data_IF_969707077477
#
_entry.id   IF_969707077477
#
_cell.length_a   1.000
_cell.length_b   1.000
_cell.length_c   1.000
_cell.angle_alpha   90.00
_cell.angle_beta   90.00
_cell.angle_gamma   90.00
#
_symmetry.space_group_name_H-M   'P 1'
#
loop_
_entity.id
_entity.type
_entity.pdbx_description
1 polymer ?
#
# COMPACT_ATOMS: atom_id res chain seq x y z
N UNK A 1 -29.92 12.88 -15.22
CA UNK A 1 -29.48 13.96 -13.93
C UNK A 1 -28.57 13.46 -13.02
N UNK A 2 -27.68 13.98 -12.73
CA UNK A 2 -26.45 13.77 -11.75
C UNK A 2 -26.99 13.77 -10.21
N UNK A 3 -27.58 12.63 -9.55
CA UNK A 3 -28.02 12.99 -7.91
C UNK A 3 -27.10 12.55 -6.81
N UNK A 4 -26.83 13.32 -6.26
CA UNK A 4 -25.76 12.58 -5.25
C UNK A 4 -26.26 13.35 -3.07
N UNK A 5 -26.12 11.51 -2.75
CA UNK A 5 -26.18 11.31 -1.38
C UNK A 5 -25.89 11.39 -0.79
N UNK A 6 -25.23 12.10 0.17
CA UNK A 6 -24.63 11.77 1.13
C UNK A 6 -22.69 11.40 0.58
N UNK A 7 -22.53 10.27 0.38
CA UNK A 7 -20.83 10.23 0.21
C UNK A 7 -20.82 8.89 -1.47
N UNK A 8 -22.55 9.08 -1.67
CA UNK A 8 -22.96 8.82 -2.97
C UNK A 8 -23.27 9.65 -4.20
N UNK A 9 -22.97 9.23 -5.62
CA UNK A 9 -23.81 9.25 -6.44
C UNK A 9 -24.15 8.70 -7.37
N UNK A 10 -25.53 8.65 -8.12
CA UNK A 10 -26.16 7.66 -8.55
C UNK A 10 -26.39 8.65 -10.21
N UNK A 11 -25.80 7.33 -11.27
CA UNK A 11 -25.67 8.10 -12.84
C UNK A 11 -26.12 6.71 -13.18
N UNK A 12 -27.47 6.93 -13.57
CA UNK A 12 -28.15 5.91 -14.79
C UNK A 12 -27.83 4.48 -13.84
N UNK A 13 -26.80 3.14 -14.76
CA UNK A 13 -26.88 2.30 -14.14
C UNK A 13 -25.60 2.08 -13.40
N UNK A 14 -25.02 3.42 -13.23
CA UNK A 14 -24.19 3.45 -12.22
C UNK A 14 -23.95 4.36 -10.68
N UNK A 15 -23.72 3.65 -9.95
CA UNK A 15 -23.29 4.00 -8.56
C UNK A 15 -21.74 4.16 -8.16
N UNK A 16 -21.54 5.81 -7.76
CA UNK A 16 -20.89 5.83 -7.49
C UNK A 16 -20.04 6.25 -5.90
N UNK A 17 -19.51 5.72 -5.44
CA UNK A 17 -19.09 5.69 -3.67
C UNK A 17 -17.52 6.78 -3.95
N UNK A 18 -17.63 8.02 -3.07
CA UNK A 18 -16.50 8.82 -3.02
C UNK A 18 -16.01 7.67 -1.63
N UNK A 19 -14.83 7.89 -1.86
CA UNK A 19 -14.04 6.47 -0.75
C UNK A 19 -13.63 7.55 0.43
N UNK A 20 -14.25 6.90 1.71
CA UNK A 20 -13.86 7.33 2.86
C UNK A 20 -13.14 6.74 4.19
N UNK A 21 -12.83 6.83 4.90
CA UNK A 21 -11.88 5.64 5.18
C UNK A 21 -12.41 4.04 6.03
N UNK A 22 -13.80 4.46 6.09
CA UNK A 22 -14.92 3.17 6.37
C UNK A 22 -14.78 2.48 5.14
N UNK A 23 -14.48 2.79 4.13
CA UNK A 23 -14.73 1.82 2.27
C UNK A 23 -13.59 1.40 2.67
N UNK A 24 -12.41 1.59 3.13
CA UNK A 24 -11.15 1.19 3.26
C UNK A 24 -10.88 0.35 4.28
N UNK A 25 -11.25 0.53 5.22
CA UNK A 25 -11.01 -0.15 6.43
C UNK A 25 -12.06 -1.23 6.79
N UNK A 26 -12.92 -0.95 6.31
CA UNK A 26 -14.47 -1.97 6.73
C UNK A 26 -14.62 -2.78 6.09
N UNK A 27 -15.56 -3.63 5.70
CA UNK A 27 -15.69 -4.80 4.72
C UNK A 27 -17.05 -4.51 3.95
N UNK A 28 -17.56 -3.25 3.93
CA UNK A 28 -18.43 -2.98 3.29
C UNK A 28 -18.30 -1.20 3.31
N UNK A 29 -19.90 -0.17 3.09
CA UNK A 29 -19.84 0.34 3.16
C UNK A 29 -21.75 1.03 3.59
N UNK A 30 -22.04 2.14 3.42
CA UNK A 30 -23.59 2.72 4.12
C UNK A 30 -23.98 2.77 2.73
N UNK A 31 -25.88 2.07 2.44
CA UNK A 31 -26.06 2.96 1.77
C UNK A 31 -27.28 3.73 2.37
N UNK A 32 -27.60 4.61 1.50
CA UNK A 32 -28.76 5.28 1.77
C UNK A 32 -29.95 5.01 1.28
N UNK A 33 -31.03 5.63 2.41
CA UNK A 33 -32.31 5.29 1.37
C UNK A 33 -32.69 5.52 0.34
N UNK A 34 -32.38 6.84 -0.13
CA UNK A 34 -32.26 7.28 -1.41
C UNK A 34 -32.12 6.67 -2.69
N UNK A 35 -30.42 6.03 -2.06
CA UNK A 35 -29.76 5.02 -3.42
C UNK A 35 -30.30 3.41 -3.49
N UNK A 36 -31.37 3.14 -2.79
CA UNK A 36 -32.11 1.90 -2.31
C UNK A 36 -32.31 0.85 -3.55
N UNK A 37 -32.90 1.94 -4.42
CA UNK A 37 -33.80 1.37 -5.64
C UNK A 37 -32.86 0.55 -7.01
N UNK A 38 -31.40 1.91 -6.70
CA UNK A 38 -29.94 1.05 -7.62
C UNK A 38 -29.90 -0.40 -7.19
N UNK A 39 -30.06 -0.60 -5.94
CA UNK A 39 -29.70 -1.24 -5.37
C UNK A 39 -30.84 -2.72 -5.34
N UNK A 40 -31.90 -2.46 -5.91
CA UNK A 40 -33.09 -3.26 -5.86
C UNK A 40 -33.73 -3.48 -4.66
N UNK A 41 -33.29 -2.67 -3.13
CA UNK A 41 -33.07 -3.12 -1.84
C UNK A 41 -34.31 -2.36 -1.33
N UNK A 42 -34.82 -1.74 -1.89
CA UNK A 42 -36.05 -0.50 -1.24
C UNK A 42 -36.92 -1.35 -0.06
N UNK A 43 -37.03 -2.34 -0.52
CA UNK A 43 -38.54 -3.29 0.44
C UNK A 43 -37.55 -4.52 1.30
N UNK A 44 -36.48 -4.31 1.52
CA UNK A 44 -35.64 -5.24 2.31
C UNK A 44 -36.03 -4.92 3.72
N UNK A 45 -36.36 -5.82 4.50
CA UNK A 45 -36.40 -5.96 6.11
C UNK A 45 -35.67 -5.77 6.65
N UNK A 46 -35.66 -5.77 8.10
CA UNK A 46 -34.56 -5.03 9.12
C UNK A 46 -34.57 -7.17 9.40
N UNK A 47 -32.72 -7.05 9.67
CA UNK A 47 -32.85 -8.43 9.64
C UNK A 47 -32.52 -9.54 8.12
N UNK A 48 -33.01 -8.73 7.00
CA UNK A 48 -32.92 -9.53 5.59
C UNK A 48 -31.64 -9.04 4.85
N UNK A 49 -30.97 -9.84 4.38
CA UNK A 49 -29.50 -9.92 3.48
C UNK A 49 -30.24 -10.39 2.07
N UNK A 50 -29.46 -9.64 0.94
CA UNK A 50 -29.51 -9.85 -0.13
C UNK A 50 -28.27 -10.28 -0.48
N UNK A 51 -28.16 -11.44 -1.43
CA UNK A 51 -26.38 -11.82 -1.66
C UNK A 51 -26.31 -11.47 -3.38
N UNK A 52 -25.54 -10.64 -3.55
CA UNK A 52 -25.09 -10.25 -4.82
C UNK A 52 -23.61 -10.38 -4.67
N UNK A 53 -23.07 -9.78 -6.50
CA UNK A 53 -21.85 -10.85 -7.19
C UNK A 53 -21.43 -8.92 -7.60
N UNK A 54 -20.18 -8.94 -6.91
CA UNK A 54 -19.17 -7.87 -7.45
C UNK A 54 -18.51 -8.56 -8.34
N UNK A 55 -18.22 -8.03 -9.45
CA UNK A 55 -17.07 -8.27 -10.49
C UNK A 55 -15.80 -7.26 -10.64
N UNK A 56 -14.72 -7.81 -10.31
CA UNK A 56 -13.56 -6.82 -10.66
C UNK A 56 -12.95 -7.65 -11.96
N UNK A 57 -12.88 -7.19 -13.25
CA UNK A 57 -12.53 -7.99 -14.60
C UNK A 57 -13.30 -8.57 -15.51
N UNK A 58 -12.72 -10.12 -14.66
CA UNK A 58 -13.67 -11.23 -15.16
C UNK A 58 -13.67 -12.04 -14.17
N UNK A 59 -13.21 -11.94 -12.31
CA UNK A 59 -13.84 -12.19 -11.78
C UNK A 59 -14.89 -12.00 -10.63
N UNK A 60 -15.93 -12.95 -10.39
CA UNK A 60 -16.69 -12.83 -9.29
C UNK A 60 -16.53 -12.80 -7.86
N UNK A 61 -16.74 -11.79 -6.93
CA UNK A 61 -16.79 -12.01 -5.67
C UNK A 61 -17.47 -11.70 -4.77
N UNK A 62 -18.33 -12.58 -4.15
CA UNK A 62 -19.32 -12.70 -3.25
C UNK A 62 -19.48 -11.40 -2.07
N UNK A 63 -20.80 -10.83 -1.72
CA UNK A 63 -20.77 -9.50 -0.98
C UNK A 63 -22.06 -9.80 -0.99
N UNK A 64 -22.99 -8.88 0.18
CA UNK A 64 -24.22 -9.55 0.42
C UNK A 64 -24.97 -7.56 0.85
N UNK A 65 -25.72 -7.41 0.60
CA UNK A 65 -26.53 -5.99 0.66
C UNK A 65 -27.53 -6.95 2.34
N UNK A 66 -27.18 -5.82 3.41
CA UNK A 66 -28.11 -6.10 4.57
C UNK A 66 -28.94 -4.96 5.50
N UNK A 67 -30.22 -5.04 6.14
CA UNK A 67 -30.66 -3.91 6.58
C UNK A 67 -30.74 -4.60 7.83
N UNK A 68 -30.15 -3.41 8.89
CA UNK A 68 -30.08 -3.72 10.42
C UNK A 68 -30.59 -2.41 11.42
N UNK A 69 -31.52 -2.08 11.97
CA UNK A 69 -31.47 -1.23 12.98
C UNK A 69 -31.85 -0.22 11.69
N UNK A 70 -32.66 -0.35 10.87
CA UNK A 70 -33.41 0.55 9.70
C UNK A 70 -32.28 1.12 8.91
N UNK A 71 -30.66 0.70 8.89
CA UNK A 71 -29.63 0.93 8.41
C UNK A 71 -29.66 -0.10 7.26
N UNK A 72 -29.23 0.28 6.05
CA UNK A 72 -28.68 -0.13 4.88
C UNK A 72 -27.03 -0.65 4.56
N UNK A 73 -26.79 -1.78 4.84
CA UNK A 73 -25.46 -1.53 4.25
C UNK A 73 -24.50 -2.75 3.10
N UNK A 74 -23.84 -2.37 1.99
CA UNK A 74 -23.13 -3.21 1.22
C UNK A 74 -21.72 -3.94 2.27
N UNK A 75 -22.09 -5.37 1.71
CA UNK A 75 -20.92 -6.01 2.77
C UNK A 75 -19.99 -6.28 1.64
N UNK A 76 -18.63 -6.37 1.51
CA UNK A 76 -17.51 -7.19 0.79
C UNK A 76 -17.00 -7.87 2.03
N UNK A 77 -15.88 -9.23 1.23
CA UNK A 77 -14.97 -9.82 1.42
C UNK A 77 -13.83 -9.25 1.87
N UNK A 78 -12.43 -10.13 1.86
CA UNK A 78 -11.05 -9.07 2.15
C UNK A 78 -10.49 -9.73 0.30
N UNK A 79 -11.36 -10.62 -0.38
CA UNK A 79 -10.77 -10.70 -1.89
C UNK A 79 -10.92 -9.74 -2.41
N UNK A 80 -12.31 -9.10 -2.35
CA UNK A 80 -12.85 -8.11 -3.42
C UNK A 80 -11.60 -6.89 -2.78
N UNK A 81 -11.94 -6.48 -1.78
CA UNK A 81 -11.10 -5.26 -1.19
C UNK A 81 -10.01 -5.74 -1.96
N UNK A 82 -8.85 -6.66 -2.17
CA UNK A 82 -7.77 -7.08 -2.68
C UNK A 82 -7.83 -6.68 -4.09
N UNK A 83 -8.56 -7.42 -4.92
CA UNK A 83 -9.18 -7.24 -6.15
C UNK A 83 -9.06 -5.92 -6.86
N UNK A 84 -9.72 -5.31 -6.22
CA UNK A 84 -10.29 -3.63 -6.75
C UNK A 84 -9.41 -2.78 -6.27
N UNK A 85 -8.43 -3.22 -5.51
CA UNK A 85 -6.95 -2.34 -5.25
C UNK A 85 -7.05 -1.69 -4.20
N UNK A 86 -8.49 -1.28 -3.62
CA UNK A 86 -8.90 -1.17 -1.76
C UNK A 86 -7.58 -1.12 -1.07
N UNK A 87 -7.02 -2.44 -1.00
CA UNK A 87 -5.93 -2.90 0.19
C UNK A 87 -4.99 -1.66 -0.26
N UNK A 88 -4.19 -1.25 -1.38
CA UNK A 88 -3.56 -0.45 -1.68
C UNK A 88 -3.32 1.36 -0.35
N UNK A 89 -4.32 1.65 0.00
CA UNK A 89 -5.18 2.37 0.46
C UNK A 89 -5.61 2.32 1.98
N UNK A 90 -4.93 1.39 2.52
CA UNK A 90 -5.35 0.75 3.73
C UNK A 90 -4.93 2.18 4.87
N UNK A 91 -3.48 2.58 4.92
CA UNK A 91 -2.62 3.02 5.20
C UNK A 91 -2.55 4.86 4.95
N UNK A 92 -3.67 4.79 3.89
CA UNK A 92 -3.08 6.51 3.34
C UNK A 92 -4.05 7.62 3.87
N UNK A 93 -3.45 8.65 4.12
CA UNK A 93 -4.45 9.69 4.78
C UNK A 93 -5.80 10.00 4.16
N UNK A 94 -6.84 11.06 4.32
CA UNK A 94 -7.70 11.01 3.73
C UNK A 94 -7.98 12.17 2.84
N UNK A 95 -6.63 12.78 2.49
CA UNK A 95 -6.52 13.60 2.02
C UNK A 95 -6.12 12.75 0.45
N UNK A 96 -5.71 11.29 0.18
CA UNK A 96 -5.56 10.84 -0.61
C UNK A 96 -6.65 10.08 -0.82
N UNK A 97 -7.69 9.81 0.16
CA UNK A 97 -9.26 8.98 0.17
C UNK A 97 -9.84 9.46 -0.55
N UNK A 98 -9.96 10.72 -0.31
CA UNK A 98 -11.17 11.76 -1.07
C UNK A 98 -11.30 11.93 -2.61
N UNK A 99 -9.73 11.81 -3.25
CA UNK A 99 -9.55 11.60 -4.66
C UNK A 99 -9.54 10.41 -5.22
N UNK A 100 -10.60 9.24 -4.62
CA UNK A 100 -10.77 8.30 -5.23
C UNK A 100 -12.50 8.04 -4.93
N UNK A 101 -13.04 7.33 -6.05
CA UNK A 101 -14.27 6.52 -6.33
C UNK A 101 -14.35 5.36 -6.41
N UNK A 102 -15.11 4.47 -5.92
CA UNK A 102 -15.53 3.13 -6.00
C UNK A 102 -16.59 2.97 -7.10
N UNK A 103 -16.35 2.88 -8.58
CA UNK A 103 -17.73 2.59 -9.30
C UNK A 103 -18.21 1.27 -9.39
N UNK A 104 -19.57 1.34 -9.32
CA UNK A 104 -20.70 0.01 -9.32
C UNK A 104 -21.31 0.08 -10.65
N UNK A 105 -21.52 -0.80 -11.27
CA UNK A 105 -21.58 -0.85 -12.69
C UNK A 105 -23.09 -1.73 -12.52
N UNK A 106 -24.45 -1.31 -12.50
CA UNK A 106 -25.07 -2.72 -12.90
C UNK A 106 -24.82 -3.12 -14.08
N UNK A 107 -25.18 -4.51 -14.25
CA UNK A 107 -25.39 -5.77 -15.14
C UNK A 107 -26.25 -6.69 -15.55
N UNK A 108 -27.18 -6.40 -14.62
CA UNK A 108 -28.16 -7.33 -14.44
C UNK A 108 -28.65 -7.05 -13.15
N UNK A 109 -29.85 -8.04 -12.40
CA UNK A 109 -30.23 -8.67 -11.37
C UNK A 109 -28.84 -8.88 -9.92
N UNK A 110 -28.84 -8.66 -9.12
CA UNK A 110 -27.43 -8.63 -8.21
C UNK A 110 -26.25 -8.42 -8.33
N UNK A 111 -26.01 -8.45 -9.88
CA UNK A 111 -24.77 -8.06 -10.50
C UNK A 111 -24.07 -7.00 -10.53
N UNK A 112 -22.82 -6.34 -10.02
CA UNK A 112 -22.26 -5.26 -10.49
C UNK A 112 -20.47 -5.29 -11.15
N UNK A 113 -20.34 -4.79 -11.55
CA UNK A 113 -19.16 -4.71 -12.25
C UNK A 113 -18.38 -3.17 -11.53
N UNK A 114 -17.35 -3.44 -10.41
CA UNK A 114 -16.69 -2.44 -9.58
C UNK A 114 -15.22 -2.14 -10.29
N UNK A 115 -15.17 -0.90 -10.21
CA UNK A 115 -14.39 0.17 -10.70
C UNK A 115 -13.33 1.20 -9.73
N UNK A 116 -12.78 0.99 -9.27
CA UNK A 116 -11.57 1.86 -8.64
C UNK A 116 -11.48 2.93 -9.37
N UNK A 117 -11.08 4.27 -9.44
CA UNK A 117 -11.03 5.42 -10.24
C UNK A 117 -11.14 6.50 -9.06
N UNK A 118 -9.63 7.35 -9.81
CA UNK A 118 -8.65 8.61 -9.62
C UNK A 118 -9.71 9.38 -9.87
N UNK A 119 -9.84 10.50 -9.13
CA UNK A 119 -10.79 11.80 -9.39
C UNK A 119 -9.93 13.18 -9.87
N UNK A 120 -8.76 12.92 -9.58
CA UNK A 120 -7.69 14.13 -9.81
C UNK A 120 -7.08 13.90 -11.52
N UNK A 121 -7.20 12.21 -12.27
CA UNK A 121 -6.47 12.09 -13.57
C UNK A 121 -8.01 11.59 -13.96
N UNK A 122 -7.87 12.35 -15.18
CA UNK A 122 -9.15 11.49 -16.38
C UNK A 122 -8.77 10.40 -17.12
N UNK A 123 -7.00 10.24 -16.96
CA UNK A 123 -6.63 9.08 -16.96
C UNK A 123 -7.59 7.60 -16.58
N UNK A 124 -8.64 7.34 -16.75
CA UNK A 124 -9.41 5.94 -16.19
C UNK A 124 -7.80 4.33 -16.50
N UNK A 125 -7.69 4.35 -15.20
CA UNK A 125 -6.50 3.47 -14.89
C UNK A 125 -7.18 1.91 -15.11
N UNK A 126 -7.73 1.72 -16.63
CA UNK A 126 -7.44 0.44 -16.61
C UNK A 126 -6.32 -0.80 -15.68
N UNK A 127 -6.49 -1.29 -14.54
CA UNK A 127 -6.00 -1.72 -13.96
C UNK A 127 -5.88 -3.37 -14.83
N UNK A 128 -4.85 -3.29 -15.90
CA UNK A 128 -3.98 -4.33 -16.56
C UNK A 128 -3.02 -5.07 -15.00
N UNK A 129 -4.22 -6.46 -15.11
CA UNK A 129 -3.23 -7.73 -14.73
C UNK A 129 -4.39 -8.71 -13.84
N UNK A 130 -5.38 -9.26 -14.72
CA UNK A 130 -5.98 -10.21 -14.77
C UNK A 130 -5.34 -11.12 -13.61
N UNK A 131 -4.97 -11.72 -12.34
CA UNK A 131 -4.81 -12.71 -11.78
C UNK A 131 -5.31 -13.85 -12.38
N UNK A 132 -4.41 -15.26 -12.69
CA UNK A 132 -4.58 -16.22 -13.48
C UNK A 132 -4.96 -16.93 -12.10
N UNK A 133 -5.85 -18.32 -11.89
CA UNK A 133 -6.26 -18.90 -10.91
C UNK A 133 -5.58 -20.51 -11.24
N UNK A 134 -4.17 -20.69 -11.01
CA UNK A 134 -3.33 -21.77 -10.48
C UNK A 134 -3.05 -21.85 -9.91
N UNK A 135 -3.25 -22.81 -8.72
CA UNK A 135 -2.08 -22.83 -7.79
C UNK A 135 -0.45 -23.15 -7.96
N UNK A 136 0.14 -22.09 -8.55
CA UNK A 136 1.58 -22.08 -8.79
C UNK A 136 1.82 -20.47 -8.63
N UNK A 137 2.58 -20.25 -7.76
CA UNK A 137 3.11 -18.65 -7.32
C UNK A 137 4.27 -18.83 -8.18
N UNK A 138 3.81 -18.11 -9.43
CA UNK A 138 5.15 -18.15 -10.99
C UNK A 138 5.71 -16.31 -10.11
N UNK A 139 6.39 -16.76 -9.45
CA UNK A 139 8.00 -15.79 -9.01
C UNK A 139 8.63 -15.34 -10.30
N UNK A 140 9.55 -14.76 -10.55
CA UNK A 140 10.77 -14.64 -11.72
C UNK A 140 10.18 -13.69 -12.53
N UNK A 141 9.08 -13.48 -13.19
CA UNK A 141 8.40 -12.47 -13.40
C UNK A 141 9.67 -11.04 -13.82
N UNK A 142 10.61 -10.86 -14.70
CA UNK A 142 10.87 -9.52 -14.70
C UNK A 142 10.30 -8.46 -14.93
N UNK A 143 10.41 -7.33 -14.41
CA UNK A 143 9.17 -6.45 -14.18
C UNK A 143 10.38 -4.89 -14.14
N UNK A 144 10.43 -4.39 -14.63
CA UNK A 144 11.10 -3.17 -14.74
C UNK A 144 10.64 -2.23 -14.55
N UNK A 145 11.43 -1.75 -13.77
CA UNK A 145 11.17 -0.87 -12.91
C UNK A 145 12.16 0.79 -12.78
N UNK A 146 11.00 1.85 -13.68
CA UNK A 146 11.95 3.02 -13.77
C UNK A 146 11.94 3.62 -12.61
N UNK A 147 12.85 4.01 -11.63
CA UNK A 147 13.31 4.49 -10.58
C UNK A 147 14.16 5.79 -11.21
N UNK A 148 14.12 6.90 -9.96
CA UNK A 148 14.97 7.96 -10.26
C UNK A 148 16.54 6.95 -9.28
N UNK A 149 17.36 7.14 -9.74
CA UNK A 149 18.31 6.08 -8.55
C UNK A 149 19.25 7.78 -8.44
N UNK A 150 19.73 8.41 -7.39
CA UNK A 150 20.21 8.88 -7.05
C UNK A 150 22.06 8.28 -7.33
N UNK A 151 23.18 8.98 -8.17
CA UNK A 151 23.93 8.48 -8.15
C UNK A 151 24.76 8.51 -7.20
N UNK A 152 25.55 7.40 -6.74
CA UNK A 152 26.29 7.18 -5.49
C UNK A 152 27.41 6.97 -5.80
N UNK A 153 28.57 7.42 -5.63
CA UNK A 153 30.01 7.67 -5.71
C UNK A 153 30.89 5.94 -5.15
N UNK A 154 31.19 4.99 -5.84
CA UNK A 154 31.86 4.08 -5.03
C UNK A 154 33.24 4.38 -4.63
N UNK A 155 34.10 5.58 -4.44
CA UNK A 155 34.57 6.29 -4.12
C UNK A 155 33.91 6.19 -2.72
N UNK A 156 32.87 6.84 -2.31
CA UNK A 156 32.98 7.22 -0.84
C UNK A 156 32.54 6.21 0.28
N UNK A 157 32.00 4.85 -0.62
CA UNK A 157 31.77 3.51 0.43
C UNK A 157 33.13 3.11 0.47
N UNK A 158 34.39 3.02 -0.39
CA UNK A 158 35.05 2.59 -0.37
C UNK A 158 36.32 3.43 0.65
N UNK A 159 35.90 4.90 0.63
CA UNK A 159 36.33 5.63 1.89
C UNK A 159 36.20 4.82 3.05
N UNK A 160 34.77 5.31 3.74
CA UNK A 160 34.26 4.77 4.28
C UNK A 160 34.77 3.03 5.17
N UNK A 161 35.12 2.43 3.99
CA UNK A 161 35.58 0.96 4.75
C UNK A 161 36.86 1.09 4.93
N UNK A 162 37.33 2.12 4.25
CA UNK A 162 39.27 1.91 4.80
C UNK A 162 38.89 2.78 5.99
N UNK A 163 38.46 3.44 6.05
CA UNK A 163 38.59 4.73 7.25
C UNK A 163 37.85 3.93 8.84
N UNK A 164 36.75 3.14 8.31
CA UNK A 164 35.75 2.55 9.62
C UNK A 164 36.02 1.30 9.53
N UNK A 165 36.58 0.53 8.69
CA UNK A 165 36.50 -0.85 8.54
C UNK A 165 35.32 -1.53 8.22
N UNK A 166 34.70 -3.07 8.82
CA UNK A 166 33.56 -3.42 8.62
C UNK A 166 33.18 -4.36 9.68
N UNK A 167 33.33 -3.33 10.63
CA UNK A 167 32.53 -4.18 11.64
C UNK A 167 31.19 -3.15 11.93
N UNK A 168 30.26 -3.75 12.30
CA UNK A 168 28.84 -2.79 12.08
C UNK A 168 29.13 -1.95 13.61
N UNK A 169 28.87 -0.89 13.01
CA UNK A 169 28.45 0.60 14.23
C UNK A 169 27.84 0.19 15.55
N UNK A 170 26.54 -0.32 14.94
CA UNK A 170 25.45 -0.36 15.73
C UNK A 170 25.90 -1.81 16.92
N UNK A 171 25.75 -2.60 16.32
CA UNK A 171 26.03 -4.28 17.40
C UNK A 171 26.92 -4.74 17.02
N UNK A 172 28.27 -4.36 16.37
CA UNK A 172 29.16 -4.97 16.38
C UNK A 172 29.64 -6.41 15.19
N UNK A 173 28.96 -6.84 14.57
CA UNK A 173 28.92 -7.89 14.16
C UNK A 173 29.64 -7.56 13.05
N UNK A 174 30.79 -8.92 12.71
CA UNK A 174 31.61 -8.64 11.36
C UNK A 174 31.08 -9.99 10.78
N UNK A 175 30.98 -9.52 9.57
CA UNK A 175 31.13 -10.64 8.30
C UNK A 175 32.44 -11.42 8.40
N UNK A 176 33.44 -11.31 7.92
CA UNK A 176 34.39 -11.99 7.94
C UNK A 176 34.25 -12.94 9.14
N UNK A 177 34.65 -12.17 10.35
CA UNK A 177 34.56 -13.10 11.24
C UNK A 177 33.72 -14.58 11.43
N UNK A 178 32.44 -14.37 11.11
CA UNK A 178 31.46 -14.96 11.37
C UNK A 178 31.36 -15.84 9.91
N UNK A 179 31.66 -15.54 8.95
CA UNK A 179 31.29 -16.37 7.65
C UNK A 179 32.44 -16.27 6.75
N UNK A 180 34.01 -16.16 7.48
CA UNK A 180 35.18 -16.11 6.72
C UNK A 180 35.56 -15.55 5.52
N UNK A 181 36.01 -16.31 4.14
CA UNK A 181 36.51 -15.23 3.25
C UNK A 181 35.17 -14.93 2.61
N UNK A 182 34.19 -15.65 3.06
CA UNK A 182 32.72 -15.00 1.98
C UNK A 182 32.44 -13.39 2.62
N UNK A 183 32.71 -13.32 3.72
CA UNK A 183 32.43 -12.14 4.43
C UNK A 183 33.11 -10.78 4.52
N UNK A 184 34.42 -11.27 3.75
CA UNK A 184 35.73 -10.20 3.70
C UNK A 184 35.38 -8.77 2.60
N UNK A 185 35.44 -7.80 3.39
CA UNK A 185 34.89 -6.31 3.18
C UNK A 185 33.38 -6.36 2.59
N UNK A 186 32.39 -7.27 3.03
CA UNK A 186 31.22 -7.23 2.73
C UNK A 186 30.79 -6.47 4.21
N UNK A 187 29.97 -5.20 4.17
CA UNK A 187 29.37 -4.75 5.15
C UNK A 187 28.33 -3.38 4.35
N UNK A 188 27.30 -2.93 4.62
CA UNK A 188 26.41 -2.19 4.77
C UNK A 188 27.23 -0.40 4.72
N UNK A 189 27.06 0.44 3.85
CA UNK A 189 27.16 1.94 4.44
C UNK A 189 26.28 2.50 4.59
N UNK A 190 25.43 3.06 5.90
CA UNK A 190 24.62 3.96 6.10
C UNK A 190 25.01 5.45 6.53
N UNK A 191 24.12 6.26 5.49
CA UNK A 191 23.90 7.94 5.73
C UNK A 191 23.49 8.43 6.94
N UNK A 192 24.05 8.84 7.70
CA UNK A 192 24.09 9.46 9.35
C UNK A 192 22.93 10.39 9.23
N UNK A 193 22.90 11.00 7.60
CA UNK A 193 21.88 12.03 7.37
C UNK A 193 20.87 11.34 5.88
N UNK A 194 20.08 11.38 5.99
CA UNK A 194 19.20 10.62 4.64
C UNK A 194 19.26 12.18 3.58
N UNK A 195 19.34 11.39 2.52
CA UNK A 195 19.88 11.87 1.18
C UNK A 195 18.19 12.27 0.55
N UNK A 196 17.01 11.89 1.41
CA UNK A 196 16.13 11.52 0.06
C UNK A 196 15.17 13.15 1.02
N UNK A 197 15.98 14.13 1.56
CA UNK A 197 15.15 15.63 2.20
C UNK A 197 16.23 16.46 1.28
N UNK A 198 16.95 16.45 -0.01
CA UNK A 198 17.94 17.60 -0.29
C UNK A 198 17.31 17.40 -1.80
N UNK A 199 16.83 18.29 -2.59
CA UNK A 199 16.65 18.62 -3.69
C UNK A 199 17.81 19.47 -4.28
N UNK A 200 18.71 18.77 -4.43
CA UNK A 200 20.42 19.13 -4.71
C UNK A 200 21.39 18.17 -4.71
N UNK A 201 22.66 18.43 -4.97
CA UNK A 201 24.09 17.39 -4.98
C UNK A 201 24.36 18.10 -4.05
N UNK A 202 24.99 17.02 -2.93
CA UNK A 202 25.15 17.03 -1.61
C UNK A 202 27.39 16.23 -1.19
N UNK A 203 27.62 17.04 -0.92
CA UNK A 203 28.98 16.42 -0.81
C UNK A 203 29.10 15.68 0.61
N UNK A 204 29.60 14.61 0.49
CA UNK A 204 29.43 13.34 1.47
C UNK A 204 31.43 13.73 1.99
N UNK A 205 30.87 13.31 3.27
CA UNK A 205 32.54 13.07 4.05
C UNK A 205 32.12 11.48 4.45
N UNK A 206 33.26 10.62 4.00
CA UNK A 206 33.26 9.36 4.19
C UNK A 206 33.30 9.02 5.81
N UNK A 207 34.15 9.95 6.54
CA UNK A 207 34.76 9.96 7.66
C UNK A 207 33.14 10.25 9.11
N UNK A 208 32.58 11.54 8.42
CA UNK A 208 31.45 11.98 9.32
C UNK A 208 30.21 11.50 8.85
N UNK A 209 29.85 11.43 7.94
CA UNK A 209 28.58 11.25 7.52
C UNK A 209 28.05 9.89 7.15
N UNK A 210 28.92 9.16 7.02
CA UNK A 210 28.75 7.19 6.55
C UNK A 210 28.92 6.68 8.07
N UNK A 211 28.44 5.65 7.68
CA UNK A 211 28.89 4.24 8.95
C UNK A 211 29.01 2.85 8.68
N UNK A 212 29.76 2.24 9.11
CA UNK A 212 29.42 0.58 8.58
C UNK A 212 28.32 -0.23 9.22
N UNK A 213 27.21 -0.48 8.64
CA UNK A 213 26.11 -1.28 9.11
C UNK A 213 26.05 -2.70 8.76
N UNK A 214 25.67 -3.44 9.43
CA UNK A 214 25.53 -4.90 9.17
C UNK A 214 23.61 -4.66 8.05
N UNK A 215 23.75 -5.86 7.36
CA UNK A 215 22.31 -6.23 6.75
C UNK A 215 21.07 -6.04 8.08
N UNK A 216 21.43 -6.56 8.87
CA UNK A 216 19.82 -6.73 10.17
C UNK A 216 19.88 -5.12 10.40
N UNK A 217 20.77 -4.52 10.60
CA UNK A 217 21.08 -3.16 11.38
C UNK A 217 20.46 -1.69 10.80
N UNK A 218 20.95 -2.06 9.28
CA UNK A 218 20.51 -1.30 7.97
C UNK A 218 19.00 -1.08 7.91
N UNK A 219 18.35 -2.61 7.64
CA UNK A 219 16.96 -2.52 7.61
C UNK A 219 16.17 -1.86 8.90
N UNK A 220 16.72 -1.79 10.25
CA UNK A 220 16.09 -1.67 11.05
C UNK A 220 16.36 -0.06 11.22
N UNK A 221 17.67 0.53 11.12
CA UNK A 221 17.53 2.32 10.63
C UNK A 221 16.50 2.42 10.08
N UNK A 222 15.89 1.71 8.41
CA UNK A 222 15.22 2.45 7.55
C UNK A 222 13.53 1.55 8.01
N UNK A 223 13.26 0.87 9.22
CA UNK A 223 11.99 0.02 9.00
C UNK A 223 10.90 1.18 9.22
N UNK A 224 11.13 2.34 9.76
CA UNK A 224 10.23 2.97 9.69
C UNK A 224 10.13 3.78 8.33
N UNK A 225 8.77 4.12 8.01
CA UNK A 225 8.38 5.32 6.36
C UNK A 225 8.73 6.68 6.98
N UNK A 226 8.24 7.46 8.44
CA UNK A 226 8.22 8.30 8.91
C UNK A 226 9.45 8.86 9.70
N UNK A 227 10.18 8.00 9.60
CA UNK A 227 11.48 8.64 10.82
C UNK A 227 12.46 7.07 10.31
N UNK A 228 13.91 7.86 9.92
CA UNK A 228 15.08 7.36 9.81
C UNK A 228 15.74 7.53 11.22
N UNK A 229 15.99 6.22 12.12
CA UNK A 229 16.33 6.44 13.99
C UNK A 229 17.73 5.90 13.33
N UNK A 230 18.34 7.01 14.49
CA UNK A 230 20.04 6.83 14.72
C UNK A 230 20.60 5.55 14.94
N UNK A 231 21.66 5.78 14.49
CA UNK A 231 22.73 4.76 14.88
C UNK A 231 22.66 4.71 16.74
N UNK A 232 22.77 5.63 17.25
CA UNK A 232 22.61 5.73 19.09
C UNK A 232 21.46 5.43 19.38
N UNK A 233 20.35 5.36 18.90
CA UNK A 233 19.05 5.25 19.25
C UNK A 233 18.97 3.48 18.82
N UNK A 234 19.43 3.03 17.69
CA UNK A 234 19.47 1.68 17.54
C UNK A 234 20.21 0.54 18.77
N UNK A 235 21.33 1.38 19.27
CA UNK A 235 22.46 0.70 19.87
C UNK A 235 21.55 0.79 21.23
N UNK A 236 21.08 1.87 21.95
CA UNK A 236 19.88 2.11 22.94
C UNK A 236 18.99 1.08 22.90
N UNK A 237 18.34 0.87 21.75
CA UNK A 237 17.55 -0.67 21.65
C UNK A 237 18.03 -1.93 21.81
N UNK A 238 19.10 -2.09 21.46
CA UNK A 238 20.03 -3.09 21.58
C UNK A 238 20.34 -3.52 22.78
N UNK A 239 20.96 -2.54 23.72
CA UNK A 239 21.84 -2.57 24.48
C UNK A 239 20.84 -2.45 25.96
N UNK A 240 19.68 -2.01 26.05
CA UNK A 240 18.84 -2.38 26.95
C UNK A 240 18.15 -3.99 27.07
N UNK A 241 19.48 -4.37 27.73
CA UNK A 241 19.09 -5.85 28.51
C UNK A 241 18.73 -5.86 29.94
#
# INVERSE_FOLDING_TARGET
MEEKYFSWDIKGETAIKHIDTSVVRHHGSGIPIQTRAFWDVENLSDGEKREIVLIVGNREYDAFIEKRAGRTRLFWRSDFREACGLSRYLFSPDSTLNKLTLQFQKLGENKYNAVLKRTDHIETTYLRDIVDDSTSYVEGKKKAYYTTKYERDKRCRNAAIHIHGCKCSVCGFDFKAVYGALGENYIEVHHKNPLYNQDEEVEINPETDLAPVCSNCHRMLHRRKDRIITIEELQKIINKK
#
